data_IF_640155504975
#
_entry.id   IF_640155504975
#
_cell.length_a   1.000
_cell.length_b   1.000
_cell.length_c   1.000
_cell.angle_alpha   90.00
_cell.angle_beta   90.00
_cell.angle_gamma   90.00
#
_symmetry.space_group_name_H-M   'P 1'
#
loop_
_entity.id
_entity.type
_entity.pdbx_description
1 polymer ?
#
# COMPACT_ATOMS: atom_id res chain seq x y z
N UNK A 1 -38.24 -5.28 9.63
CA UNK A 1 -37.13 -6.34 9.85
C UNK A 1 -35.97 -6.47 8.94
N UNK A 2 -34.90 -6.45 9.84
CA UNK A 2 -33.38 -6.51 9.17
C UNK A 2 -33.47 -7.21 8.31
N UNK A 3 -32.64 -6.43 7.13
CA UNK A 3 -32.53 -7.39 5.96
C UNK A 3 -30.91 -8.01 6.38
N UNK A 4 -31.77 -9.38 5.76
CA UNK A 4 -30.26 -10.48 6.09
C UNK A 4 -29.69 -10.45 4.97
N UNK A 5 -28.95 -9.23 4.80
CA UNK A 5 -27.61 -9.60 3.77
C UNK A 5 -26.60 -10.77 3.61
N UNK A 6 -27.10 -11.30 2.89
CA UNK A 6 -25.89 -12.86 2.71
C UNK A 6 -24.26 -12.37 2.81
N UNK A 7 -23.83 -12.45 4.00
CA UNK A 7 -22.06 -12.10 3.90
C UNK A 7 -21.39 -12.52 2.43
N UNK A 8 -21.01 -12.05 1.36
CA UNK A 8 -20.35 -11.99 0.78
C UNK A 8 -19.20 -12.85 0.72
N UNK A 9 -19.35 -14.05 -0.25
CA UNK A 9 -18.61 -14.98 -0.22
C UNK A 9 -16.82 -15.14 -0.95
N UNK A 10 -17.07 -14.39 -1.58
CA UNK A 10 -15.85 -13.74 -2.12
C UNK A 10 -15.70 -12.57 -2.44
N UNK A 11 -14.17 -11.87 -2.83
CA UNK A 11 -13.89 -10.77 -3.36
C UNK A 11 -13.14 -11.04 -5.35
N UNK A 12 -13.69 -9.97 -5.86
CA UNK A 12 -13.14 -10.09 -7.06
C UNK A 12 -12.13 -9.30 -7.49
N UNK A 13 -11.14 -9.99 -8.57
CA UNK A 13 -9.88 -9.55 -8.44
C UNK A 13 -9.86 -9.32 -10.62
N UNK A 14 -10.10 -7.87 -11.03
CA UNK A 14 -9.83 -8.18 -12.60
C UNK A 14 -8.75 -7.39 -12.78
N UNK A 15 -7.97 -8.10 -14.04
CA UNK A 15 -6.79 -7.79 -14.95
C UNK A 15 -7.10 -6.59 -15.99
N UNK A 16 -7.15 -5.25 -16.13
CA UNK A 16 -6.60 -4.80 -16.57
C UNK A 16 -5.11 -4.30 -17.09
N UNK A 17 -4.40 -5.11 -16.86
CA UNK A 17 -2.43 -4.74 -16.97
C UNK A 17 -2.35 -5.19 -18.39
N UNK A 18 -3.63 -5.34 -19.51
CA UNK A 18 -2.87 -5.77 -20.65
C UNK A 18 -1.74 -6.98 -20.46
N UNK A 19 -1.23 -7.42 -19.87
CA UNK A 19 -0.31 -8.68 -19.65
C UNK A 19 -1.01 -10.02 -18.94
N UNK A 20 -0.58 -10.70 -19.24
CA UNK A 20 -1.45 -12.39 -18.20
C UNK A 20 -0.57 -12.08 -17.10
N UNK A 21 -1.26 -12.51 -15.60
CA UNK A 21 -1.01 -12.54 -14.46
C UNK A 21 -0.64 -13.73 -14.39
N UNK A 22 0.14 -14.36 -13.48
CA UNK A 22 0.74 -15.86 -13.10
C UNK A 22 0.52 -16.00 -11.47
N UNK A 23 0.88 -14.84 -10.75
CA UNK A 23 0.59 -14.70 -9.43
C UNK A 23 0.09 -13.33 -8.70
N UNK A 24 -0.44 -13.63 -8.01
CA UNK A 24 -1.50 -12.83 -7.01
C UNK A 24 -0.95 -13.14 -5.65
N UNK A 25 -1.19 -11.73 -4.88
CA UNK A 25 -1.14 -11.98 -3.24
C UNK A 25 -1.82 -10.86 -2.25
N UNK A 26 -2.43 -11.47 -1.36
CA UNK A 26 -3.12 -10.05 -0.83
C UNK A 26 -2.28 -10.13 0.63
N UNK A 27 -2.35 -9.43 1.25
CA UNK A 27 -1.72 -9.51 2.43
C UNK A 27 -1.59 -7.99 3.16
N UNK A 28 -1.73 -8.15 4.82
CA UNK A 28 -1.68 -6.81 5.24
C UNK A 28 0.01 -6.54 5.79
N UNK A 29 0.66 -5.36 6.16
CA UNK A 29 1.64 -5.01 6.66
C UNK A 29 2.10 -6.15 7.92
N UNK A 30 0.81 -6.37 8.72
CA UNK A 30 1.53 -7.75 9.85
C UNK A 30 1.94 -8.55 9.12
N UNK A 31 0.52 -9.06 8.17
CA UNK A 31 1.23 -10.42 7.56
C UNK A 31 2.92 -10.64 7.05
N UNK A 32 3.13 -9.40 6.74
CA UNK A 32 4.57 -8.95 5.81
C UNK A 32 5.41 -9.09 6.72
N UNK A 33 5.48 -8.54 7.85
CA UNK A 33 6.03 -8.60 8.81
C UNK A 33 6.68 -10.25 9.76
N UNK A 34 5.59 -10.52 9.83
CA UNK A 34 5.96 -11.73 10.27
C UNK A 34 5.98 -12.87 9.09
N UNK A 35 6.34 -12.47 7.78
CA UNK A 35 6.54 -13.66 6.84
C UNK A 35 5.26 -14.29 6.26
N UNK A 36 4.22 -14.58 6.78
CA UNK A 36 2.95 -14.74 6.30
C UNK A 36 2.01 -13.92 5.04
N UNK A 37 3.35 -14.00 3.90
CA UNK A 37 2.65 -13.27 3.05
C UNK A 37 3.07 -14.48 1.84
N UNK A 38 3.05 -14.30 0.56
CA UNK A 38 3.57 -15.13 -0.83
C UNK A 38 2.47 -15.68 -1.14
N UNK A 39 0.83 -15.94 -0.71
CA UNK A 39 0.49 -16.97 -1.23
C UNK A 39 -0.26 -16.59 -2.79
N UNK A 40 0.01 -17.61 -3.42
CA UNK A 40 -0.57 -17.15 -4.95
C UNK A 40 -2.50 -17.63 -4.58
N UNK A 41 -2.83 -16.29 -5.02
CA UNK A 41 -4.56 -16.58 -4.77
C UNK A 41 -4.98 -17.39 -6.33
N UNK A 42 -4.41 -17.07 -7.02
CA UNK A 42 -4.48 -17.56 -8.86
C UNK A 42 -4.09 -19.43 -8.38
N UNK A 43 -3.46 -19.59 -7.83
CA UNK A 43 -2.78 -21.14 -7.60
C UNK A 43 -2.57 -21.58 -8.95
N UNK A 44 -2.61 -22.82 -9.77
CA UNK A 44 -1.88 -22.88 -10.82
C UNK A 44 -2.48 -22.64 -11.85
N UNK A 45 -3.52 -21.46 -11.93
CA UNK A 45 -4.07 -21.05 -13.09
C UNK A 45 -3.72 -19.80 -13.58
N UNK A 46 -4.09 -18.51 -14.47
CA UNK A 46 -3.27 -17.28 -14.90
C UNK A 46 -5.14 -16.46 -14.89
N UNK A 47 -4.63 -15.79 -14.74
CA UNK A 47 -5.27 -14.08 -15.26
C UNK A 47 -4.98 -13.52 -15.82
N UNK A 48 -6.16 -13.76 -17.34
CA UNK A 48 -5.75 -13.17 -18.35
C UNK A 48 -5.81 -11.56 -18.16
N UNK A 49 -5.28 -10.78 -19.67
CA UNK A 49 -5.61 -9.30 -19.72
C UNK A 49 -7.69 -9.57 -20.42
N UNK A 50 -8.15 -8.67 -19.47
CA UNK A 50 -9.86 -7.90 -19.23
C UNK A 50 -10.52 -9.19 -18.28
N UNK A 51 -9.75 -10.45 -17.64
CA UNK A 51 -10.26 -11.17 -17.35
C UNK A 51 -10.44 -10.56 -15.86
N UNK A 52 -11.51 -11.08 -15.22
CA UNK A 52 -12.15 -10.79 -13.72
C UNK A 52 -12.23 -12.60 -12.91
N UNK A 53 -11.63 -12.42 -12.13
CA UNK A 53 -11.78 -13.64 -11.06
C UNK A 53 -12.25 -13.78 -9.69
N UNK A 54 -13.37 -14.28 -9.46
CA UNK A 54 -13.67 -14.69 -7.51
C UNK A 54 -12.56 -15.46 -7.03
N UNK A 55 -11.88 -14.86 -6.04
CA UNK A 55 -11.08 -15.50 -4.79
C UNK A 55 -12.35 -16.07 -3.65
N UNK A 56 -12.69 -17.37 -3.60
CA UNK A 56 -13.84 -17.62 -2.35
C UNK A 56 -12.62 -17.32 -1.19
N UNK A 57 -13.67 -17.04 -0.42
CA UNK A 57 -12.82 -16.50 1.81
C UNK A 57 -13.19 -18.05 2.19
N UNK A 58 -13.65 -19.14 1.51
CA UNK A 58 -13.67 -20.60 1.84
C UNK A 58 -11.99 -21.04 2.03
N UNK A 59 -11.38 -20.68 0.79
CA UNK A 59 -10.22 -20.82 0.51
C UNK A 59 -9.00 -19.67 1.21
N UNK A 60 -9.75 -19.04 1.63
CA UNK A 60 -8.42 -17.93 2.72
C UNK A 60 -9.21 -17.19 3.56
N UNK A 61 -9.67 -18.02 4.98
CA UNK A 61 -10.03 -18.02 5.78
C UNK A 61 -9.57 -16.84 6.74
N UNK A 62 -8.21 -16.28 6.64
CA UNK A 62 -7.43 -14.88 6.94
C UNK A 62 -7.66 -13.76 6.12
N UNK A 63 -7.44 -14.00 4.88
CA UNK A 63 -7.95 -12.61 4.04
C UNK A 63 -9.44 -12.71 4.39
N UNK A 64 -10.51 -13.48 4.49
CA UNK A 64 -11.85 -13.32 5.35
C UNK A 64 -12.41 -12.74 5.94
N UNK A 65 -11.44 -12.69 7.03
CA UNK A 65 -11.58 -11.89 8.74
C UNK A 65 -11.07 -10.70 8.53
N UNK A 66 -9.73 -10.20 7.77
CA UNK A 66 -9.22 -8.95 7.61
C UNK A 66 -10.48 -8.16 6.32
N UNK A 67 -10.77 -8.59 5.37
CA UNK A 67 -11.33 -7.78 4.65
C UNK A 67 -13.00 -7.81 5.11
N UNK A 68 -13.46 -8.79 5.74
CA UNK A 68 -15.12 -8.54 5.89
C UNK A 68 -15.35 -7.89 7.64
N UNK A 69 -14.30 -7.50 8.30
CA UNK A 69 -14.50 -7.93 9.79
C UNK A 69 -13.16 -6.87 10.48
N UNK A 70 -12.23 -6.26 9.42
CA UNK A 70 -11.22 -5.21 10.24
C UNK A 70 -11.53 -4.10 9.51
N UNK A 71 -12.50 -3.20 9.70
CA UNK A 71 -12.62 -2.14 9.53
C UNK A 71 -11.70 -0.84 9.42
N UNK A 72 -11.35 -0.16 8.09
CA UNK A 72 -10.16 0.73 7.56
C UNK A 72 -9.03 0.13 7.20
N UNK A 73 -9.26 -1.43 7.14
CA UNK A 73 -7.69 -2.55 6.61
C UNK A 73 -7.01 -2.13 5.65
N UNK A 74 -6.03 -1.56 5.37
CA UNK A 74 -5.22 -1.11 4.52
C UNK A 74 -4.85 -3.07 3.68
N UNK A 75 -4.61 -3.15 2.94
CA UNK A 75 -4.40 -4.83 2.35
C UNK A 75 -3.36 -3.87 1.09
N UNK A 76 -1.85 -4.88 1.34
CA UNK A 76 -1.14 -4.54 -0.34
C UNK A 76 -1.73 -6.19 -0.98
N UNK A 77 -1.43 -5.66 -2.42
CA UNK A 77 -1.99 -6.09 -3.96
C UNK A 77 -1.00 -6.63 -4.47
N UNK A 78 -0.06 -7.28 -4.45
CA UNK A 78 1.25 -7.91 -5.62
C UNK A 78 0.45 -8.85 -6.51
N UNK A 79 0.79 -8.31 -7.82
CA UNK A 79 0.70 -9.42 -8.94
C UNK A 79 2.17 -9.08 -9.88
N UNK A 80 2.37 -10.79 -10.83
CA UNK A 80 3.75 -10.79 -11.14
C UNK A 80 2.83 -11.11 -12.97
N UNK A 81 3.30 -10.82 -13.71
CA UNK A 81 3.03 -11.54 -15.06
C UNK A 81 3.82 -12.05 -15.51
N UNK A 82 3.37 -13.11 -16.62
CA UNK A 82 4.42 -13.79 -17.04
C UNK A 82 6.17 -13.70 -17.53
N UNK A 83 6.06 -12.06 -17.87
CA UNK A 83 7.19 -11.35 -18.19
C UNK A 83 8.08 -11.38 -17.11
N UNK A 84 7.43 -11.60 -16.18
CA UNK A 84 8.25 -11.21 -15.03
C UNK A 84 7.70 -9.52 -14.57
N UNK A 85 7.33 -8.61 -14.73
CA UNK A 85 6.79 -7.66 -14.50
C UNK A 85 5.78 -7.50 -13.17
N UNK A 86 6.48 -6.36 -12.56
CA UNK A 86 5.19 -6.86 -11.43
C UNK A 86 4.48 -5.62 -11.42
N UNK A 87 3.43 -5.53 -10.53
CA UNK A 87 2.23 -4.83 -10.24
C UNK A 87 2.09 -4.79 -8.41
N UNK A 88 1.75 -3.42 -7.77
CA UNK A 88 1.46 -3.19 -6.46
C UNK A 88 0.14 -2.31 -6.30
N UNK A 89 -0.32 -2.43 -5.84
CA UNK A 89 -1.46 -1.25 -5.23
C UNK A 89 -2.07 -1.55 -3.71
N UNK A 90 -2.11 -0.30 -3.30
CA UNK A 90 -3.09 -0.04 -1.66
C UNK A 90 -4.48 -1.04 -2.11
N UNK A 91 -5.13 -1.47 -1.44
CA UNK A 91 -6.33 -1.88 -1.39
C UNK A 91 -7.02 -1.65 -0.53
N UNK A 92 -8.05 -0.59 0.22
CA UNK A 92 -8.86 -0.40 1.53
C UNK A 92 -10.80 -1.02 0.97
N UNK A 93 -10.70 -2.35 1.58
CA UNK A 93 -11.59 -3.24 1.09
C UNK A 93 -12.99 -2.02 1.62
N UNK A 94 -13.71 -1.25 0.92
CA UNK A 94 -15.03 -1.24 1.59
C UNK A 94 -16.03 -2.03 1.36
N UNK A 95 -17.02 -2.51 1.92
CA UNK A 95 -17.74 -3.08 2.22
C UNK A 95 -18.81 -3.79 1.17
N UNK A 96 -19.03 -2.81 0.49
CA UNK A 96 -19.82 -2.46 -0.73
C UNK A 96 -18.96 -3.08 -1.75
N UNK A 97 -18.04 -3.20 -2.44
CA UNK A 97 -17.89 -3.34 -3.91
C UNK A 97 -16.53 -4.50 -4.29
N UNK A 98 -16.02 -4.68 -2.81
CA UNK A 98 -15.20 -6.01 -2.69
C UNK A 98 -14.58 -6.41 -4.36
N UNK A 99 -13.92 -4.96 -4.67
CA UNK A 99 -13.10 -5.65 -6.04
C UNK A 99 -11.96 -4.97 -6.38
N UNK A 100 -10.56 -5.35 -6.80
CA UNK A 100 -9.38 -4.83 -6.73
C UNK A 100 -9.43 -4.94 -8.59
N UNK A 101 -9.07 -3.96 -9.21
CA UNK A 101 -8.57 -3.65 -10.46
C UNK A 101 -7.14 -3.36 -10.46
N UNK A 102 -6.46 -4.48 -10.87
CA UNK A 102 -5.08 -4.16 -11.48
C UNK A 102 -5.09 -3.78 -12.34
N UNK A 103 -4.33 -2.28 -12.71
CA UNK A 103 -4.12 -1.77 -14.01
C UNK A 103 -2.47 -0.84 -14.62
N UNK A 104 -2.62 -0.66 -15.73
CA UNK A 104 -0.96 -0.61 -16.19
C UNK A 104 0.02 0.66 -15.47
N UNK A 105 -0.78 1.17 -14.41
CA UNK A 105 -0.44 2.28 -13.69
C UNK A 105 0.35 1.61 -12.08
N UNK A 106 -0.31 0.77 -12.05
CA UNK A 106 0.27 -0.61 -10.92
C UNK A 106 1.97 -0.89 -10.98
N UNK A 107 2.45 -0.79 -11.98
CA UNK A 107 3.79 -1.39 -12.32
C UNK A 107 4.52 -1.15 -11.35
N UNK A 108 5.31 -2.10 -10.35
CA UNK A 108 6.23 -1.44 -9.83
C UNK A 108 7.50 -1.15 -10.68
N UNK A 109 8.14 -0.17 -10.43
CA UNK A 109 9.43 0.69 -11.52
C UNK A 109 10.52 0.13 -10.50
N UNK A 110 11.34 -0.95 -11.05
CA UNK A 110 12.34 -1.25 -10.03
C UNK A 110 13.26 -0.39 -10.09
N UNK A 111 13.81 0.27 -9.01
CA UNK A 111 14.95 0.97 -8.84
C UNK A 111 15.97 1.58 -9.70
N UNK A 112 15.73 2.98 -9.78
CA UNK A 112 16.25 3.86 -10.31
C UNK A 112 15.84 5.47 -10.42
N UNK A 113 14.50 5.81 -10.05
CA UNK A 113 13.83 7.28 -9.49
C UNK A 113 13.83 6.41 -8.01
N UNK A 114 14.37 7.78 -7.59
CA UNK A 114 14.96 8.06 -6.03
C UNK A 114 13.31 8.60 -5.49
N UNK A 115 12.56 9.10 -6.52
CA UNK A 115 11.55 9.80 -6.33
C UNK A 115 10.10 9.34 -5.47
N UNK A 116 9.73 9.36 -4.42
CA UNK A 116 8.88 9.07 -3.49
C UNK A 116 7.65 10.30 -3.98
N UNK A 117 5.98 9.81 -4.59
CA UNK A 117 5.28 10.51 -4.23
C UNK A 117 4.37 10.13 -3.00
N UNK A 118 4.00 11.40 -2.50
CA UNK A 118 2.96 11.48 -1.42
C UNK A 118 1.83 12.36 -1.61
N UNK A 119 0.92 11.55 -1.40
CA UNK A 119 -0.57 12.06 -1.60
C UNK A 119 -1.46 12.10 -0.45
N UNK A 120 -1.68 13.24 -0.36
CA UNK A 120 -2.90 13.17 0.80
C UNK A 120 -4.37 13.13 0.35
N UNK A 121 -4.70 12.37 0.87
CA UNK A 121 -5.95 11.62 0.60
C UNK A 121 -7.29 12.14 1.40
N UNK A 122 -6.70 12.50 2.85
CA UNK A 122 -7.74 13.09 4.29
C UNK A 122 -8.20 14.00 4.00
N UNK A 123 -9.14 14.92 4.47
CA UNK A 123 -9.54 16.25 5.17
C UNK A 123 -9.12 17.30 4.57
N UNK A 124 -7.83 17.40 5.71
CA UNK A 124 -6.97 18.29 6.43
C UNK A 124 -5.58 18.65 5.68
N UNK A 125 -5.31 20.01 5.57
CA UNK A 125 -4.10 20.13 5.20
C UNK A 125 -3.13 19.36 5.82
N UNK A 126 -2.15 18.57 5.32
CA UNK A 126 -0.63 18.28 5.96
C UNK A 126 0.40 19.10 5.69
N UNK A 127 0.63 19.71 7.14
CA UNK A 127 2.11 20.39 7.22
C UNK A 127 3.27 19.91 7.33
N UNK A 128 3.66 18.36 7.82
CA UNK A 128 4.98 18.05 8.31
C UNK A 128 4.60 16.56 7.62
N UNK A 129 5.85 16.30 6.89
CA UNK A 129 5.80 14.32 7.12
C UNK A 129 6.86 14.24 6.87
N UNK A 130 6.91 12.86 7.90
CA UNK A 130 8.21 12.40 8.26
C UNK A 130 8.67 10.57 7.98
N UNK A 131 9.52 10.48 7.68
CA UNK A 131 10.10 8.76 7.21
C UNK A 131 11.24 8.30 8.03
N UNK A 132 10.76 7.38 9.14
CA UNK A 132 10.91 6.86 10.29
C UNK A 132 11.53 5.74 9.83
N UNK A 133 13.26 5.69 9.97
CA UNK A 133 13.53 3.86 9.94
C UNK A 133 13.79 3.70 11.48
N UNK A 134 13.00 2.51 11.83
CA UNK A 134 13.04 2.03 12.87
C UNK A 134 14.34 1.41 13.55
N UNK A 135 14.63 2.14 14.64
CA UNK A 135 16.01 1.59 15.36
C UNK A 135 17.31 2.31 14.56
N UNK A 136 17.44 3.09 13.65
CA UNK A 136 18.07 4.34 13.15
C UNK A 136 17.53 5.84 13.67
N UNK A 137 16.72 5.58 13.82
CA UNK A 137 15.98 7.39 14.44
C UNK A 137 15.22 7.05 16.10
N UNK A 138 16.36 7.94 16.79
CA UNK A 138 15.99 8.10 18.04
C UNK A 138 15.10 9.38 18.69
N UNK A 139 14.91 10.47 17.47
CA UNK A 139 14.37 11.31 17.70
C UNK A 139 13.99 12.00 16.44
N UNK A 140 12.47 12.66 16.62
CA UNK A 140 12.00 13.55 15.40
C UNK A 140 12.71 14.68 14.78
N UNK A 141 13.94 14.38 14.05
CA UNK A 141 15.01 15.49 13.61
C UNK A 141 14.56 16.21 12.42
N UNK A 142 14.17 17.34 12.49
CA UNK A 142 13.46 18.24 11.90
C UNK A 142 14.38 18.23 10.26
N UNK A 143 15.53 17.69 10.06
CA UNK A 143 15.87 17.40 9.07
C UNK A 143 15.39 15.85 7.99
N UNK A 144 14.44 15.52 8.70
CA UNK A 144 14.45 14.45 7.85
C UNK A 144 12.54 14.64 7.75
N UNK A 145 12.06 15.71 8.29
CA UNK A 145 10.61 16.30 7.49
C UNK A 145 10.65 16.62 5.96
N UNK A 146 10.00 15.99 5.07
CA UNK A 146 10.18 16.17 3.69
C UNK A 146 9.40 16.59 2.80
N UNK A 147 8.27 17.69 3.12
CA UNK A 147 7.87 18.55 2.64
C UNK A 147 8.61 19.99 2.56
N UNK A 148 9.50 19.94 3.16
CA UNK A 148 11.03 21.26 3.32
C UNK A 148 9.65 22.68 3.60
N UNK A 149 8.73 22.43 4.19
CA UNK A 149 8.12 23.60 4.71
C UNK A 149 6.66 23.83 3.32
N UNK A 150 6.66 23.38 2.52
CA UNK A 150 5.33 23.15 1.37
C UNK A 150 4.68 22.71 2.46
N UNK A 151 3.15 22.66 1.97
CA UNK A 151 1.88 21.97 2.76
C UNK A 151 1.40 21.05 2.04
N UNK A 152 0.68 20.36 1.71
CA UNK A 152 0.14 19.46 1.02
C UNK A 152 -1.43 19.32 1.32
N UNK A 153 -1.68 19.82 0.75
CA UNK A 153 -3.72 20.05 0.70
C UNK A 153 -4.45 18.81 0.37
N UNK A 154 -5.38 18.41 0.87
CA UNK A 154 -6.73 17.44 0.74
C UNK A 154 -6.43 17.23 -1.16
N UNK A 155 -6.32 15.85 -1.38
CA UNK A 155 -6.24 15.79 -3.00
C UNK A 155 -4.93 16.20 -3.71
N UNK A 156 -4.26 16.62 -2.97
CA UNK A 156 -2.91 16.76 -3.72
C UNK A 156 -1.90 16.11 -3.39
N UNK A 157 -0.82 15.76 -4.44
CA UNK A 157 0.53 14.66 -4.48
C UNK A 157 1.55 15.67 -4.55
N UNK A 158 2.62 15.45 -3.97
CA UNK A 158 3.80 15.82 -4.03
C UNK A 158 5.00 15.10 -4.58
N UNK A 159 5.95 15.15 -5.74
CA UNK A 159 7.19 14.65 -5.90
C UNK A 159 8.07 14.79 -4.90
N UNK A 160 8.89 13.72 -3.92
CA UNK A 160 9.78 14.21 -3.43
C UNK A 160 10.72 13.29 -3.54
N UNK A 161 12.07 14.28 -3.98
CA UNK A 161 13.77 13.29 -4.28
C UNK A 161 14.20 13.01 -3.05
N UNK A 162 14.18 11.75 -2.59
CA UNK A 162 14.83 11.09 -1.12
C UNK A 162 16.61 11.01 -1.71
N UNK A 163 16.76 11.12 -2.72
CA UNK A 163 18.08 11.51 -3.00
C UNK A 163 18.91 13.11 -2.23
N UNK A 164 18.70 13.67 -1.58
CA UNK A 164 18.43 14.78 -0.80
C UNK A 164 18.44 14.34 0.99
N UNK A 165 18.06 12.99 1.13
CA UNK A 165 18.32 12.87 2.08
C UNK A 165 19.33 11.42 2.05
N UNK A 166 20.19 11.41 3.27
CA UNK A 166 21.62 10.31 3.24
C UNK A 166 21.21 9.03 3.81
N UNK A 167 20.60 9.29 5.04
CA UNK A 167 19.46 8.40 5.70
C UNK A 167 19.19 7.69 4.95
N UNK A 168 18.11 7.66 3.44
CA UNK A 168 17.60 7.18 2.98
C UNK A 168 18.07 6.23 1.80
N UNK A 169 19.15 7.09 1.26
CA UNK A 169 20.42 7.13 0.33
C UNK A 169 21.13 5.67 1.04
N UNK A 170 21.43 5.19 2.12
CA UNK A 170 22.02 3.75 2.95
C UNK A 170 21.00 3.12 3.29
N UNK A 171 19.37 3.40 3.57
CA UNK A 171 18.60 2.36 3.41
C UNK A 171 18.86 1.65 2.08
N UNK A 172 18.20 2.27 0.80
CA UNK A 172 17.95 1.98 0.33
C UNK A 172 19.30 0.49 -0.55
N UNK A 173 20.21 0.49 -0.14
CA UNK A 173 21.34 0.03 -0.42
C UNK A 173 21.49 -1.16 0.44
N UNK A 174 21.09 -1.39 1.51
CA UNK A 174 21.33 -2.79 2.49
C UNK A 174 20.60 -3.69 1.82
N UNK A 175 19.44 -3.51 0.94
CA UNK A 175 18.46 -4.79 0.32
C UNK A 175 17.87 -5.14 2.25
N UNK A 176 17.64 -4.21 3.18
CA UNK A 176 17.12 -5.01 4.01
C UNK A 176 15.92 -4.47 3.95
N UNK A 177 15.03 -5.66 4.12
CA UNK A 177 13.53 -5.61 3.73
C UNK A 177 12.75 -5.07 5.28
N UNK A 178 12.70 -3.80 5.18
CA UNK A 178 12.96 -2.91 6.48
C UNK A 178 11.46 -2.44 6.65
N UNK A 179 10.21 -2.63 7.11
CA UNK A 179 9.78 -1.87 7.80
C UNK A 179 9.68 -0.11 8.13
N UNK A 180 9.13 0.76 7.41
CA UNK A 180 9.55 2.31 7.52
C UNK A 180 8.37 2.41 8.28
N UNK A 181 8.50 3.64 8.92
CA UNK A 181 7.30 4.16 9.70
C UNK A 181 7.20 5.79 8.64
N UNK A 182 6.14 5.84 8.71
CA UNK A 182 5.76 7.43 8.08
C UNK A 182 4.47 7.95 8.96
N UNK A 183 5.35 9.02 9.48
CA UNK A 183 4.39 10.16 10.19
C UNK A 183 3.86 11.83 9.78
N UNK A 184 2.27 12.01 9.83
CA UNK A 184 2.59 13.16 9.12
C UNK A 184 1.59 14.06 10.31
N UNK A 185 1.35 15.44 10.50
CA UNK A 185 1.12 15.61 11.44
C UNK A 185 0.10 17.55 9.96
N UNK A 186 -1.18 16.87 10.69
CA UNK A 186 -2.17 18.11 9.77
C UNK A 186 -2.28 19.33 10.64
N UNK A 187 -2.66 20.06 10.09
CA UNK A 187 -3.03 21.72 10.68
C UNK A 187 -3.80 21.73 11.99
N UNK A 188 -3.95 21.01 12.07
CA UNK A 188 -4.92 21.18 13.43
C UNK A 188 -3.94 20.28 14.20
N UNK A 189 -2.82 20.15 14.37
CA UNK A 189 -1.54 19.30 14.85
C UNK A 189 -1.62 17.43 15.45
N UNK A 190 -2.64 17.29 14.79
CA UNK A 190 -3.03 15.82 14.90
C UNK A 190 -2.16 15.12 14.31
N UNK A 191 -2.08 13.82 14.13
CA UNK A 191 -0.32 12.99 13.92
C UNK A 191 -1.39 12.22 13.29
N UNK A 192 -0.71 11.94 11.71
CA UNK A 192 -1.31 10.31 10.95
C UNK A 192 0.01 9.54 11.02
N UNK A 193 -0.47 8.03 11.39
CA UNK A 193 0.73 7.28 11.52
C UNK A 193 0.39 5.98 10.51
N UNK A 194 1.41 5.68 9.44
CA UNK A 194 1.51 4.56 8.26
C UNK A 194 2.56 3.89 8.37
N UNK A 195 2.54 2.54 8.07
CA UNK A 195 3.86 1.60 7.63
C UNK A 195 4.18 1.58 6.18
N UNK A 196 5.14 2.01 5.56
CA UNK A 196 5.34 1.77 4.83
C UNK A 196 6.57 0.73 4.22
N UNK A 197 6.71 0.12 3.38
CA UNK A 197 7.48 -0.93 2.88
C UNK A 197 8.52 -1.11 1.19
N UNK A 198 9.56 -0.09 1.28
CA UNK A 198 9.55 0.58 -0.08
C UNK A 198 10.12 -0.40 -0.97
N UNK A 199 10.49 -1.90 -0.43
CA UNK A 199 11.21 -2.88 -1.64
C UNK A 199 10.40 -3.59 -2.02
N UNK A 200 8.71 -3.39 -1.69
CA UNK A 200 7.45 -4.27 -2.12
C UNK A 200 6.25 -3.68 -2.63
N UNK A 201 6.28 -1.99 -1.78
CA UNK A 201 4.95 -1.14 -2.22
C UNK A 201 5.89 -0.11 -3.18
N UNK A 202 5.13 0.50 -4.43
CA UNK A 202 5.97 1.80 -4.89
C UNK A 202 6.27 2.76 -4.71
N UNK A 203 7.19 3.66 -5.02
CA UNK A 203 7.71 4.98 -4.37
C UNK A 203 6.41 5.65 -4.35
N UNK A 204 5.60 5.29 -3.69
CA UNK A 204 4.47 6.09 -3.30
C UNK A 204 3.34 5.84 -2.47
N UNK A 205 3.13 7.20 -1.59
CA UNK A 205 3.05 6.96 -0.05
C UNK A 205 1.33 7.69 -0.11
N UNK A 206 -0.30 7.01 0.11
CA UNK A 206 -1.30 7.79 0.78
C UNK A 206 -1.43 7.84 1.57
N UNK A 207 -1.22 9.51 2.48
CA UNK A 207 -2.33 9.54 4.00
C UNK A 207 -3.18 9.80 3.36
N UNK A 208 -4.20 9.37 4.84
CA UNK A 208 -6.11 9.79 4.65
C UNK A 208 -6.61 9.51 6.30
N UNK A 209 -7.63 9.74 6.29
CA UNK A 209 -8.27 10.04 7.50
C UNK A 209 -8.08 9.10 8.42
N UNK A 210 -8.24 7.90 7.89
CA UNK A 210 -7.73 6.20 8.70
C UNK A 210 -6.62 6.24 8.81
N UNK A 211 -5.98 7.12 9.10
CA UNK A 211 -4.38 7.04 9.41
C UNK A 211 -3.92 7.71 10.70
N UNK A 212 -4.95 8.65 11.23
CA UNK A 212 -4.80 9.32 12.53
C UNK A 212 -4.98 8.14 13.66
N UNK A 213 -3.88 8.67 14.64
CA UNK A 213 -3.75 7.98 15.67
C UNK A 213 -5.16 8.30 17.11
#
# INVERSE_FOLDING_TARGET
MPSTESKPAYFAVTNSTGSTLKYLDISTTDMRAVGAHGKNLLGQTVLKPGESRDIPFSDNPDLKSIILYRYGALLQVDAKAENGQLFSLEWRPDGNSLQVEIQPKHVIRQQGERTLKVTNDGEYTLLEVYILIPGKNVESDYSMEILQGQVLASGESILVDLSKWPYMQSFFKTNDREIVAVEACDEDGYALFQYWLPDYENLEITLSDWDYL
#
